data_IF_650197427175
#
_entry.id   IF_650197427175
#
_cell.length_a   1.000
_cell.length_b   1.000
_cell.length_c   1.000
_cell.angle_alpha   90.00
_cell.angle_beta   90.00
_cell.angle_gamma   90.00
#
_symmetry.space_group_name_H-M   'P 1'
#
loop_
_entity.id
_entity.type
_entity.pdbx_description
1 polymer ?
#
# COMPACT_ATOMS: atom_id res chain seq x y z
N UNK A 1 74.62 18.25 3.66
CA UNK A 1 74.00 16.65 3.81
C UNK A 1 72.79 17.34 4.66
N UNK A 2 72.92 18.09 5.58
CA UNK A 2 71.71 17.81 6.78
C UNK A 2 70.52 18.91 6.24
N UNK A 3 70.99 19.99 5.61
CA UNK A 3 69.81 21.09 5.50
C UNK A 3 68.93 20.34 3.85
N UNK A 4 69.51 19.65 2.67
CA UNK A 4 69.08 18.72 1.98
C UNK A 4 68.07 17.64 2.82
N UNK A 5 68.38 17.01 3.80
CA UNK A 5 67.69 16.05 4.42
C UNK A 5 66.36 16.69 5.20
N UNK A 6 66.53 17.93 5.66
CA UNK A 6 65.55 18.37 6.50
C UNK A 6 64.51 19.01 5.54
N UNK A 7 64.90 19.25 3.92
CA UNK A 7 63.67 19.69 3.13
C UNK A 7 63.15 18.40 2.17
N UNK A 8 64.11 17.48 2.12
CA UNK A 8 62.74 16.31 1.66
C UNK A 8 62.53 15.77 2.63
N UNK A 9 62.21 15.92 4.00
CA UNK A 9 61.41 15.71 5.00
C UNK A 9 59.99 16.12 4.87
N UNK A 10 60.79 17.40 4.89
CA UNK A 10 59.31 18.19 5.05
C UNK A 10 58.60 18.32 3.63
N UNK A 11 59.16 17.77 2.77
CA UNK A 11 58.40 17.64 1.45
C UNK A 11 56.97 16.13 1.56
N UNK A 12 57.91 15.44 1.78
CA UNK A 12 57.44 14.12 2.57
C UNK A 12 56.31 14.28 3.25
N UNK A 13 56.24 15.16 4.31
CA UNK A 13 55.36 15.60 5.26
C UNK A 13 54.27 16.30 4.60
N UNK A 14 54.18 17.28 3.40
CA UNK A 14 53.69 18.19 2.92
C UNK A 14 52.67 17.07 2.06
N UNK A 15 53.51 16.02 1.51
CA UNK A 15 52.81 15.31 0.39
C UNK A 15 51.43 14.12 1.45
N UNK A 16 52.20 13.99 2.60
CA UNK A 16 51.08 13.16 3.10
C UNK A 16 49.97 13.81 4.04
N UNK A 17 50.43 15.17 4.15
CA UNK A 17 49.24 16.06 4.79
C UNK A 17 48.51 16.47 3.82
N UNK A 18 48.58 16.44 2.63
CA UNK A 18 47.57 16.62 0.90
C UNK A 18 46.81 15.16 0.76
N UNK A 19 47.42 14.41 0.60
CA UNK A 19 46.74 13.03 0.96
C UNK A 19 45.67 12.67 2.30
N UNK A 20 46.20 12.84 3.31
CA UNK A 20 45.40 12.60 4.43
C UNK A 20 44.22 13.87 4.48
N UNK A 21 44.25 14.50 4.07
CA UNK A 21 43.30 16.29 3.74
C UNK A 21 42.12 15.83 2.53
N UNK A 22 42.57 14.88 1.62
CA UNK A 22 41.82 14.63 0.21
C UNK A 22 41.20 13.58 0.68
N UNK A 23 41.67 12.54 1.46
CA UNK A 23 41.42 11.04 2.42
C UNK A 23 40.33 11.54 3.03
N UNK A 24 40.12 12.75 4.47
CA UNK A 24 39.72 13.04 5.31
C UNK A 24 38.29 13.48 4.39
N UNK A 25 38.16 14.58 3.45
CA UNK A 25 37.28 14.92 2.98
C UNK A 25 36.42 13.97 2.33
N UNK A 26 37.09 12.43 1.68
CA UNK A 26 36.30 11.67 1.03
C UNK A 26 35.16 11.45 2.26
N UNK A 27 35.92 10.54 3.33
CA UNK A 27 35.12 10.06 4.43
C UNK A 27 34.03 11.30 4.53
N UNK A 28 33.92 12.49 4.93
CA UNK A 28 33.07 13.14 5.03
C UNK A 28 31.88 13.67 4.55
N UNK A 29 31.94 13.31 2.94
CA UNK A 29 31.41 13.52 1.65
C UNK A 29 30.75 12.03 1.85
N UNK A 30 31.45 10.58 2.25
CA UNK A 30 30.57 9.73 2.03
C UNK A 30 29.82 9.75 3.59
N UNK A 31 30.26 9.99 4.67
CA UNK A 31 29.17 10.21 6.06
C UNK A 31 28.08 11.06 5.41
N UNK A 32 28.14 12.40 5.01
CA UNK A 32 26.81 13.35 4.62
C UNK A 32 26.20 11.91 3.51
N UNK A 33 26.62 11.24 2.72
CA UNK A 33 25.71 10.53 1.75
C UNK A 33 25.34 9.42 2.58
N UNK A 34 25.21 9.25 3.81
CA UNK A 34 25.06 7.70 4.05
C UNK A 34 23.91 8.78 5.22
N UNK A 35 23.98 9.48 5.98
CA UNK A 35 23.57 10.05 7.25
C UNK A 35 21.90 10.45 5.72
N UNK A 36 21.98 11.00 4.65
CA UNK A 36 21.11 11.43 3.54
C UNK A 36 20.15 10.50 3.65
N UNK A 37 21.28 9.02 3.19
CA UNK A 37 20.29 7.93 3.28
C UNK A 37 19.50 7.03 3.96
N UNK A 38 19.64 6.95 5.59
CA UNK A 38 19.06 6.52 6.49
C UNK A 38 18.16 7.65 6.49
N UNK A 39 17.69 8.57 6.49
CA UNK A 39 17.13 10.06 6.81
C UNK A 39 16.11 10.15 5.50
N UNK A 40 16.55 9.58 4.51
CA UNK A 40 15.18 8.95 3.42
C UNK A 40 14.72 7.59 3.75
N UNK A 41 15.27 6.79 4.08
CA UNK A 41 15.16 5.15 4.59
C UNK A 41 13.68 5.32 5.69
N UNK A 42 14.24 6.27 6.67
CA UNK A 42 13.47 6.31 7.96
C UNK A 42 11.71 6.96 7.67
N UNK A 43 11.94 7.95 6.91
CA UNK A 43 11.08 9.12 6.07
C UNK A 43 9.75 8.47 5.20
N UNK A 44 10.77 7.16 4.32
CA UNK A 44 9.64 6.12 3.71
C UNK A 44 9.25 5.15 4.54
N UNK A 45 9.88 4.56 5.31
CA UNK A 45 9.63 3.82 6.47
C UNK A 45 8.00 4.32 6.73
N UNK A 46 8.18 5.45 7.60
CA UNK A 46 6.67 6.17 8.20
C UNK A 46 5.63 6.49 7.03
N UNK A 47 6.58 6.75 5.98
CA UNK A 47 5.40 7.20 4.60
C UNK A 47 4.35 5.42 4.71
N UNK A 48 5.17 4.42 4.60
CA UNK A 48 4.73 3.28 4.43
C UNK A 48 4.12 2.69 5.14
N UNK A 49 4.18 3.21 6.74
CA UNK A 49 3.04 3.04 7.71
C UNK A 49 1.64 3.55 7.83
N UNK A 50 2.02 5.25 7.60
CA UNK A 50 1.12 5.39 7.01
C UNK A 50 -0.05 5.04 6.13
N UNK A 51 0.24 4.84 5.25
CA UNK A 51 -0.41 4.33 3.92
C UNK A 51 -0.54 2.79 4.37
N UNK A 52 -0.14 2.13 4.89
CA UNK A 52 -0.84 1.19 5.71
C UNK A 52 -1.42 1.24 6.89
N UNK A 53 -1.94 2.07 7.44
CA UNK A 53 -2.96 2.27 8.31
C UNK A 53 -3.94 2.63 7.71
N UNK A 54 -4.09 3.11 6.37
CA UNK A 54 -4.89 3.42 5.69
C UNK A 54 -5.60 2.32 4.75
N UNK A 55 -5.02 1.51 4.33
CA UNK A 55 -5.31 0.40 3.80
C UNK A 55 -5.84 -0.70 4.31
N UNK A 56 -5.03 -0.86 5.61
CA UNK A 56 -5.29 -1.87 6.59
C UNK A 56 -6.91 -1.98 6.68
N UNK A 57 -7.68 -1.03 7.13
CA UNK A 57 -9.11 -1.56 7.55
C UNK A 57 -9.96 -1.53 5.77
N UNK A 58 -9.63 -1.36 5.14
CA UNK A 58 -10.49 -1.27 3.33
C UNK A 58 -10.86 -2.57 3.20
N UNK A 59 -9.86 -3.68 3.42
CA UNK A 59 -11.08 -5.02 3.09
C UNK A 59 -12.33 -5.31 4.25
N UNK A 60 -11.79 -5.16 5.06
CA UNK A 60 -12.94 -4.98 6.42
C UNK A 60 -14.44 -4.19 5.78
N UNK A 61 -14.17 -3.03 5.62
CA UNK A 61 -14.55 -1.84 4.65
C UNK A 61 -15.81 -2.57 4.14
N UNK A 62 -14.91 -2.98 3.11
CA UNK A 62 -15.40 -3.94 1.67
C UNK A 62 -16.22 -4.68 1.87
N UNK A 63 -16.09 -5.78 2.68
CA UNK A 63 -16.71 -6.67 3.11
C UNK A 63 -17.91 -5.97 3.80
N UNK A 64 -17.84 -5.33 4.99
CA UNK A 64 -19.05 -4.68 5.15
C UNK A 64 -19.60 -3.89 4.11
N UNK A 65 -19.39 -3.41 3.81
CA UNK A 65 -20.36 -2.78 2.27
C UNK A 65 -21.01 -4.07 1.50
N UNK A 66 -20.36 -4.89 1.11
CA UNK A 66 -20.59 -6.28 0.31
C UNK A 66 -21.89 -7.06 1.12
N UNK A 67 -21.51 -6.86 2.43
CA UNK A 67 -22.90 -7.54 2.94
C UNK A 67 -24.03 -6.16 3.85
N UNK A 68 -23.70 -5.16 3.20
CA UNK A 68 -24.94 -4.31 3.21
C UNK A 68 -25.73 -3.55 2.16
N UNK A 69 -24.87 -4.46 1.23
CA UNK A 69 -25.94 -4.44 -0.15
C UNK A 69 -26.83 -5.22 0.36
N UNK A 70 -28.11 -4.04 -0.01
CA UNK A 70 -29.34 -5.33 0.27
C UNK A 70 -29.83 -5.48 -1.20
N UNK A 71 -29.42 -5.58 -1.90
CA UNK A 71 -30.01 -6.05 -3.31
C UNK A 71 -29.34 -7.38 -3.37
N UNK A 72 -28.00 -7.61 -3.26
CA UNK A 72 -27.48 -8.44 -3.45
C UNK A 72 -28.27 -9.78 -2.17
N UNK A 73 -28.34 -9.00 -1.05
CA UNK A 73 -29.20 -10.08 -0.17
C UNK A 73 -30.40 -10.36 -0.42
N UNK A 74 -31.11 -9.39 -1.17
CA UNK A 74 -32.72 -9.51 -1.55
C UNK A 74 -32.78 -10.58 -2.98
N UNK A 75 -31.83 -9.96 -3.93
CA UNK A 75 -31.62 -11.39 -5.06
C UNK A 75 -31.24 -12.79 -4.91
N UNK A 76 -30.26 -13.13 -4.34
CA UNK A 76 -30.00 -14.10 -3.36
C UNK A 76 -30.98 -14.89 -3.04
N UNK A 77 -31.75 -14.37 -1.91
CA UNK A 77 -33.41 -14.66 -1.17
C UNK A 77 -33.95 -15.11 -2.01
N UNK A 78 -34.90 -13.99 -3.01
CA UNK A 78 -35.72 -13.97 -4.14
C UNK A 78 -35.33 -15.54 -5.05
N UNK A 79 -34.15 -15.83 -5.43
CA UNK A 79 -33.26 -16.76 -6.09
C UNK A 79 -33.65 -17.97 -5.27
N UNK A 80 -33.84 -18.48 -4.04
CA UNK A 80 -34.33 -19.36 -3.62
C UNK A 80 -35.57 -19.61 -3.26
N UNK A 81 -36.07 -18.34 -2.73
CA UNK A 81 -37.58 -18.59 -2.82
C UNK A 81 -38.58 -19.10 -4.51
N UNK A 82 -37.81 -18.29 -5.02
CA UNK A 82 -37.92 -18.72 -6.73
C UNK A 82 -37.93 -20.25 -6.75
N UNK A 83 -36.99 -20.84 -6.71
CA UNK A 83 -36.52 -22.13 -6.54
C UNK A 83 -37.49 -23.21 -5.88
N UNK A 84 -38.12 -22.39 -4.49
CA UNK A 84 -39.32 -22.86 -4.30
C UNK A 84 -40.73 -23.12 -4.16
N UNK A 85 -40.83 -22.29 -5.74
CA UNK A 85 -42.22 -22.16 -6.24
C UNK A 85 -42.64 -20.42 -5.60
N UNK A 86 -42.46 -19.62 -4.97
CA UNK A 86 -43.24 -18.51 -4.58
C UNK A 86 -42.96 -17.64 -5.81
N UNK A 87 -44.45 -17.10 -5.36
CA UNK A 87 -45.30 -15.93 -6.09
C UNK A 87 -44.27 -14.95 -6.41
N UNK A 88 -44.62 -14.08 -7.54
CA UNK A 88 -44.46 -12.66 -7.43
C UNK A 88 -44.63 -11.62 -6.67
N UNK A 89 -45.31 -11.66 -6.41
CA UNK A 89 -46.17 -10.97 -4.90
C UNK A 89 -45.69 -11.54 -3.79
N UNK A 90 -44.84 -12.60 -3.48
CA UNK A 90 -44.03 -12.93 -2.70
C UNK A 90 -43.14 -12.67 -2.19
N UNK A 91 -42.36 -12.32 -3.51
CA UNK A 91 -41.21 -12.25 -3.88
C UNK A 91 -41.04 -10.51 -3.86
N UNK A 92 -42.14 -9.75 -4.18
CA UNK A 92 -42.09 -7.98 -3.68
C UNK A 92 -42.44 -7.71 -2.48
N UNK A 93 -43.46 -9.05 -1.87
CA UNK A 93 -43.34 -8.50 -0.28
C UNK A 93 -42.15 -8.95 0.58
N UNK A 94 -41.27 -10.05 0.49
CA UNK A 94 -40.10 -10.92 0.61
C UNK A 94 -39.00 -10.33 1.07
N UNK A 95 -38.80 -9.86 -0.18
CA UNK A 95 -37.41 -9.28 -0.45
C UNK A 95 -37.25 -7.29 -0.97
N UNK A 96 -38.12 -7.24 -1.07
CA UNK A 96 -38.22 -5.72 -1.41
C UNK A 96 -37.95 -5.51 -2.62
N UNK A 97 -38.75 -6.20 -3.48
CA UNK A 97 -38.01 -6.13 -5.04
C UNK A 97 -39.18 -5.44 -5.57
N UNK A 98 -39.31 -4.45 -6.79
CA UNK A 98 -40.03 -4.06 -7.33
C UNK A 98 -40.67 -5.19 -8.31
N UNK A 99 -42.08 -4.75 -8.92
CA UNK A 99 -42.53 -5.67 -9.48
C UNK A 99 -42.08 -6.51 -10.51
N UNK A 100 -41.19 -5.65 -11.32
CA UNK A 100 -40.76 -5.51 -12.92
C UNK A 100 -39.24 -6.64 -12.23
N UNK A 101 -38.54 -6.20 -11.14
CA UNK A 101 -37.59 -7.03 -10.67
C UNK A 101 -37.93 -8.99 -10.55
N UNK A 102 -39.47 -8.41 -9.16
CA UNK A 102 -39.65 -9.97 -9.11
C UNK A 102 -40.22 -10.58 -10.34
N UNK A 103 -40.64 -10.29 -11.36
CA UNK A 103 -41.10 -10.97 -12.85
C UNK A 103 -39.45 -11.26 -13.07
N UNK A 104 -38.71 -10.37 -13.51
CA UNK A 104 -36.89 -10.46 -14.02
C UNK A 104 -36.86 -12.25 -13.29
N UNK A 105 -36.44 -11.77 -12.11
CA UNK A 105 -35.96 -13.48 -11.30
C UNK A 105 -37.02 -14.80 -11.58
N UNK A 106 -38.27 -14.45 -11.40
CA UNK A 106 -38.99 -15.49 -11.36
C UNK A 106 -39.21 -16.56 -13.16
N UNK A 107 -38.18 -15.27 -13.92
CA UNK A 107 -38.23 -16.01 -15.05
C UNK A 107 -36.73 -16.06 -15.65
N UNK A 108 -35.84 -15.73 -15.06
CA UNK A 108 -34.50 -15.81 -15.05
C UNK A 108 -34.61 -17.56 -14.15
N UNK A 109 -34.79 -17.84 -13.49
CA UNK A 109 -34.82 -18.90 -12.30
C UNK A 109 -35.88 -19.93 -12.60
N UNK A 110 -37.03 -19.52 -13.52
CA UNK A 110 -37.25 -21.04 -13.39
C UNK A 110 -37.30 -21.40 -14.87
N UNK A 111 -36.28 -21.14 -15.83
CA UNK A 111 -35.49 -21.71 -17.07
C UNK A 111 -34.39 -22.61 -16.78
N UNK A 112 -33.91 -22.96 -15.33
CA UNK A 112 -32.95 -23.46 -15.26
C UNK A 112 -33.07 -24.93 -14.90
#
# INVERSE_FOLDING_TARGET
MFVTYIRGQRQIAAQQAQGDALRDQRIRDLAKRVDDYQNGTVRMGEAIHELRAVVAPLPDKLGQLEQRDPSTLSFAQAARLVGMGASVDELTQACGLTQAEAELMSKLHKGG
#
